data_IF_516957323849
#
_entry.id   IF_516957323849
#
_cell.length_a   1.000
_cell.length_b   1.000
_cell.length_c   1.000
_cell.angle_alpha   90.00
_cell.angle_beta   90.00
_cell.angle_gamma   90.00
#
_symmetry.space_group_name_H-M   'P 1'
#
loop_
_entity.id
_entity.type
_entity.pdbx_description
1 polymer ?
#
# COMPACT_ATOMS: atom_id res chain seq x y z
N UNK A 1 -14.99 -15.12 -5.35
CA UNK A 1 -13.99 -15.66 -4.56
C UNK A 1 -13.92 -14.66 -3.41
N UNK A 2 -13.60 -15.81 -2.41
CA UNK A 2 -13.25 -15.11 -0.97
C UNK A 2 -12.33 -14.20 -0.65
N UNK A 3 -12.47 -13.26 -0.17
CA UNK A 3 -10.80 -12.45 0.31
C UNK A 3 -9.78 -13.43 1.02
N UNK A 4 -10.63 -14.06 1.78
CA UNK A 4 -9.00 -15.37 2.33
C UNK A 4 -8.19 -15.96 0.92
N UNK A 5 -9.15 -16.46 0.03
CA UNK A 5 -8.34 -17.12 -1.18
C UNK A 5 -7.80 -16.50 -1.92
N UNK A 6 -8.15 -14.91 -2.14
CA UNK A 6 -7.35 -14.11 -2.61
C UNK A 6 -5.76 -13.65 -2.11
N UNK A 7 -6.18 -13.80 -0.82
CA UNK A 7 -4.62 -13.50 0.09
C UNK A 7 -3.83 -14.52 -0.09
N UNK A 8 -4.39 -16.24 0.01
CA UNK A 8 -3.55 -17.27 -0.25
C UNK A 8 -3.03 -17.31 -1.46
N UNK A 9 -3.77 -16.95 -2.42
CA UNK A 9 -2.98 -16.82 -3.73
C UNK A 9 -1.89 -16.09 -4.03
N UNK A 10 -2.13 -14.56 -3.57
CA UNK A 10 -1.05 -13.80 -3.65
C UNK A 10 -0.43 -14.21 -2.90
N UNK A 11 0.37 -14.97 -1.49
CA UNK A 11 1.42 -15.50 -0.93
C UNK A 11 1.46 -16.60 -2.19
N UNK A 12 0.64 -17.41 -2.42
CA UNK A 12 1.12 -18.45 -3.20
C UNK A 12 2.16 -17.91 -4.61
N UNK A 13 1.29 -17.40 -4.95
CA UNK A 13 2.49 -16.15 -6.34
C UNK A 13 3.80 -15.44 -5.63
N UNK A 14 3.88 -15.25 -4.76
CA UNK A 14 5.26 -14.82 -4.29
C UNK A 14 5.99 -15.70 -3.84
N UNK A 15 5.80 -16.77 -3.17
CA UNK A 15 6.40 -17.81 -2.66
C UNK A 15 7.06 -18.77 -4.21
N UNK A 16 6.13 -18.66 -5.17
CA UNK A 16 6.89 -19.03 -6.57
C UNK A 16 7.88 -17.86 -6.76
N UNK A 17 7.27 -16.95 -6.69
CA UNK A 17 8.39 -15.92 -7.22
C UNK A 17 9.72 -15.58 -6.52
N UNK A 18 9.81 -16.13 -5.30
CA UNK A 18 10.98 -16.06 -4.29
C UNK A 18 11.53 -17.85 -4.38
N UNK A 19 10.75 -18.59 -5.10
CA UNK A 19 11.84 -19.70 -6.08
C UNK A 19 12.37 -19.75 -7.37
N UNK A 20 11.59 -18.60 -7.74
CA UNK A 20 12.29 -18.20 -9.15
C UNK A 20 13.75 -17.28 -8.90
N UNK A 21 13.66 -16.80 -8.13
CA UNK A 21 14.68 -15.99 -7.81
C UNK A 21 15.63 -16.41 -7.13
N UNK A 22 15.33 -17.73 -6.33
CA UNK A 22 16.73 -18.32 -6.03
C UNK A 22 17.39 -19.36 -7.16
N UNK A 23 16.27 -19.91 -8.06
CA UNK A 23 16.94 -20.46 -9.35
C UNK A 23 17.61 -19.65 -10.34
N UNK A 24 17.52 -18.64 -10.15
CA UNK A 24 18.15 -17.30 -10.86
C UNK A 24 19.24 -17.14 -11.05
N UNK A 25 20.12 -17.29 -12.18
CA UNK A 25 21.91 -17.38 -12.60
C UNK A 25 22.18 -15.97 -12.11
N UNK A 26 21.58 -15.08 -12.87
CA UNK A 26 22.16 -13.43 -12.56
C UNK A 26 22.05 -13.14 -11.62
N UNK A 27 21.63 -13.98 -9.97
CA UNK A 27 21.47 -13.25 -8.75
C UNK A 27 22.82 -12.73 -7.94
N UNK A 28 22.39 -11.72 -7.95
CA UNK A 28 23.68 -11.07 -7.43
C UNK A 28 23.96 -11.26 -5.68
N UNK A 29 22.98 -11.59 -5.30
CA UNK A 29 22.83 -12.17 -3.35
C UNK A 29 22.49 -13.61 -3.51
N UNK A 30 23.58 -14.01 -2.58
CA UNK A 30 23.61 -15.13 -1.59
C UNK A 30 22.95 -15.52 -1.51
N UNK A 31 22.00 -16.12 -1.33
CA UNK A 31 20.86 -16.74 -0.52
C UNK A 31 20.93 -17.93 0.75
N UNK A 32 21.15 -18.49 1.57
CA UNK A 32 20.80 -19.57 2.51
C UNK A 32 20.06 -20.13 2.01
N UNK A 33 20.25 -21.52 1.67
CA UNK A 33 19.45 -23.14 1.44
C UNK A 33 17.79 -22.67 1.97
N UNK A 34 17.35 -22.99 0.47
CA UNK A 34 15.95 -22.78 0.28
C UNK A 34 15.32 -24.36 1.05
N UNK A 35 14.88 -23.37 2.53
CA UNK A 35 13.93 -24.44 3.08
C UNK A 35 12.35 -24.75 3.23
N UNK A 36 12.05 -25.60 3.10
CA UNK A 36 10.71 -25.33 3.07
C UNK A 36 9.41 -25.47 4.10
N UNK A 37 10.03 -25.38 5.27
CA UNK A 37 9.48 -24.72 6.56
C UNK A 37 9.03 -23.67 6.76
N UNK A 38 9.66 -22.65 6.51
CA UNK A 38 9.65 -21.57 6.55
C UNK A 38 8.74 -20.84 5.85
N UNK A 39 8.23 -21.14 4.54
CA UNK A 39 7.14 -20.83 3.47
C UNK A 39 5.59 -21.44 3.83
N UNK A 40 6.00 -22.79 4.40
CA UNK A 40 4.62 -23.24 4.95
C UNK A 40 4.39 -22.86 6.36
N UNK A 41 5.68 -22.54 7.39
CA UNK A 41 4.79 -21.38 8.50
C UNK A 41 4.22 -20.25 8.20
N UNK A 42 4.58 -19.54 7.30
CA UNK A 42 4.24 -17.89 7.02
C UNK A 42 2.41 -18.65 5.93
N UNK A 43 2.53 -19.16 5.60
CA UNK A 43 1.58 -19.85 5.09
C UNK A 43 -0.16 -20.00 6.04
N UNK A 44 0.53 -21.16 6.67
CA UNK A 44 -0.25 -21.64 7.75
C UNK A 44 -0.75 -20.26 9.20
N UNK A 45 0.54 -19.52 9.58
CA UNK A 45 0.21 -18.32 9.91
C UNK A 45 -0.81 -17.76 9.31
N UNK A 46 -0.77 -16.81 7.68
CA UNK A 46 -1.81 -16.29 7.30
C UNK A 46 -2.91 -17.21 6.72
N UNK A 47 -3.21 -18.11 7.14
CA UNK A 47 -4.32 -19.05 6.87
C UNK A 47 -4.63 -18.86 8.15
N UNK A 48 -4.31 -19.09 9.10
CA UNK A 48 -5.11 -18.70 10.93
C UNK A 48 -5.61 -17.12 10.78
N UNK A 49 -4.70 -16.30 10.13
CA UNK A 49 -5.28 -14.76 10.47
C UNK A 49 -5.92 -14.31 9.29
N UNK A 50 -6.75 -15.62 8.48
CA UNK A 50 -7.76 -15.39 7.30
C UNK A 50 -8.70 -15.96 8.02
N UNK A 51 -9.14 -16.40 8.88
CA UNK A 51 -10.39 -17.67 9.32
C UNK A 51 -11.32 -16.25 10.25
N UNK A 52 -10.87 -14.88 10.16
CA UNK A 52 -11.73 -14.30 10.92
C UNK A 52 -12.98 -13.46 9.70
N UNK A 53 -12.21 -13.17 8.74
CA UNK A 53 -12.30 -13.05 7.03
C UNK A 53 -13.45 -14.30 6.45
N UNK A 54 -12.62 -15.35 6.76
CA UNK A 54 -13.48 -16.29 6.45
C UNK A 54 -15.10 -16.23 7.26
N UNK A 55 -15.13 -16.51 8.46
CA UNK A 55 -16.78 -16.49 9.32
C UNK A 55 -16.68 -15.14 9.19
N UNK A 56 -16.43 -13.60 8.63
CA UNK A 56 -17.52 -12.72 8.32
C UNK A 56 -18.11 -12.80 6.86
N UNK A 57 -17.67 -13.60 5.59
CA UNK A 57 -17.62 -13.88 4.34
C UNK A 57 -18.73 -14.79 4.70
N UNK A 58 -19.06 -15.44 5.82
CA UNK A 58 -20.12 -16.30 5.93
C UNK A 58 -21.19 -16.04 6.45
N UNK A 59 -21.27 -14.89 7.64
CA UNK A 59 -22.04 -14.54 8.52
C UNK A 59 -23.18 -13.54 7.26
N UNK A 60 -24.35 -13.33 7.55
CA UNK A 60 -25.55 -12.63 6.86
C UNK A 60 -25.61 -11.68 7.79
N UNK A 61 -24.92 -10.50 7.21
CA UNK A 61 -24.48 -9.16 7.78
C UNK A 61 -26.08 -8.63 6.79
N UNK A 62 -26.94 -8.18 8.18
CA UNK A 62 -27.72 -7.64 7.88
C UNK A 62 -28.20 -5.95 8.07
N UNK A 63 -27.09 -5.55 8.96
CA UNK A 63 -27.42 -3.88 9.24
C UNK A 63 -26.30 -3.85 9.46
N UNK A 64 -25.52 -2.66 9.77
CA UNK A 64 -24.16 -2.30 10.73
C UNK A 64 -24.58 -0.99 11.67
N UNK A 65 -24.26 -1.55 12.80
CA UNK A 65 -25.22 -0.75 14.11
C UNK A 65 -23.86 0.53 13.67
N UNK A 66 -25.15 1.80 13.41
CA UNK A 66 -24.43 2.99 13.22
C UNK A 66 -23.91 3.14 14.67
N UNK A 67 -22.50 3.66 14.00
CA UNK A 67 -21.20 4.65 15.25
C UNK A 67 -21.76 6.14 15.40
N UNK A 68 -21.41 6.33 16.40
CA UNK A 68 -21.52 7.66 16.92
C UNK A 68 -20.67 8.86 16.03
N UNK A 69 -21.82 9.36 15.05
CA UNK A 69 -21.76 10.54 14.29
C UNK A 69 -20.36 11.44 13.91
N UNK A 70 -20.73 12.11 16.04
CA UNK A 70 -20.14 12.74 16.28
C UNK A 70 -18.73 12.31 16.05
N UNK A 71 -18.24 11.19 16.43
CA UNK A 71 -16.61 10.77 16.41
C UNK A 71 -15.92 10.56 15.26
N UNK A 72 -16.72 9.95 14.31
CA UNK A 72 -16.44 9.43 12.32
C UNK A 72 -16.72 10.93 11.53
N UNK A 73 -17.59 11.85 12.23
CA UNK A 73 -17.02 13.42 12.11
C UNK A 73 -15.65 13.84 12.18
N UNK A 74 -15.21 13.96 13.63
CA UNK A 74 -13.88 14.29 13.46
C UNK A 74 -12.89 13.64 13.35
N UNK A 75 -12.74 12.21 13.19
CA UNK A 75 -11.53 11.68 12.31
C UNK A 75 -11.55 11.99 10.98
N UNK A 76 -12.38 12.21 10.33
CA UNK A 76 -12.69 12.93 8.83
C UNK A 76 -12.13 14.15 8.83
N UNK A 77 -13.04 15.12 9.74
CA UNK A 77 -12.35 16.34 9.89
C UNK A 77 -11.02 16.37 10.09
N UNK A 78 -10.61 15.93 10.85
CA UNK A 78 -8.93 15.76 11.06
C UNK A 78 -8.33 15.45 9.96
N UNK A 79 -8.49 14.25 9.48
CA UNK A 79 -7.86 13.62 8.01
C UNK A 79 -7.73 14.77 6.59
N UNK A 80 -8.78 15.18 6.78
CA UNK A 80 -9.14 16.80 6.04
C UNK A 80 -8.16 17.79 5.95
N UNK A 81 -8.05 17.87 7.02
CA UNK A 81 -7.80 19.17 8.13
C UNK A 81 -5.66 19.39 7.81
N UNK A 82 -5.34 17.77 8.40
CA UNK A 82 -3.68 17.47 8.25
C UNK A 82 -3.69 17.12 7.21
N UNK A 83 -4.67 16.76 5.99
CA UNK A 83 -4.01 16.82 4.16
C UNK A 83 -4.20 17.87 3.66
N UNK A 84 -5.01 19.28 4.39
CA UNK A 84 -4.85 20.48 3.81
C UNK A 84 -3.65 21.10 4.04
N UNK A 85 -3.44 20.85 5.69
CA UNK A 85 -1.81 21.36 5.93
C UNK A 85 -0.72 20.92 4.94
N UNK A 86 -0.82 19.58 4.26
CA UNK A 86 0.50 19.07 3.52
C UNK A 86 0.47 19.64 2.10
N UNK A 87 -0.61 20.30 1.79
CA UNK A 87 -0.84 21.12 0.32
C UNK A 87 0.15 21.52 -0.61
N UNK A 88 0.63 22.72 -0.01
CA UNK A 88 1.69 23.81 -0.20
C UNK A 88 2.94 22.65 -0.56
N UNK A 89 2.98 21.83 0.53
CA UNK A 89 4.66 21.05 -0.09
C UNK A 89 4.38 20.30 -0.87
N UNK A 90 3.03 19.25 -1.44
CA UNK A 90 2.70 19.00 -2.35
C UNK A 90 2.62 19.73 -3.52
N UNK A 91 2.05 21.04 -3.25
CA UNK A 91 2.13 21.53 -4.99
C UNK A 91 3.45 22.25 -5.24
N UNK A 92 4.40 22.59 -4.35
CA UNK A 92 5.75 22.43 -5.40
C UNK A 92 6.05 21.25 -5.60
N UNK A 93 6.01 20.10 -5.35
CA UNK A 93 6.59 19.24 -6.04
C UNK A 93 5.88 18.43 -6.84
N UNK A 94 4.49 18.33 -6.76
CA UNK A 94 3.71 17.70 -7.84
C UNK A 94 4.59 18.26 -9.78
N UNK A 95 5.14 19.00 -9.56
CA UNK A 95 5.81 19.39 -11.02
C UNK A 95 7.03 18.64 -11.24
N UNK A 96 7.59 17.94 -10.34
CA UNK A 96 8.73 16.76 -10.47
C UNK A 96 8.27 15.67 -11.08
N UNK A 97 6.41 15.23 -10.87
CA UNK A 97 6.28 13.89 -11.40
C UNK A 97 5.99 13.76 -12.64
N UNK A 98 5.94 14.83 -13.89
CA UNK A 98 6.54 14.29 -14.99
C UNK A 98 7.69 13.77 -15.41
N UNK A 99 8.79 14.61 -14.54
CA UNK A 99 10.61 14.76 -14.63
C UNK A 99 10.71 12.84 -14.30
N UNK A 100 9.66 12.77 -12.27
CA UNK A 100 10.00 11.19 -12.28
C UNK A 100 9.44 10.15 -13.26
N UNK A 101 8.97 10.33 -14.08
CA UNK A 101 8.04 9.45 -15.14
C UNK A 101 9.06 9.52 -15.98
N UNK A 102 9.80 10.45 -16.90
CA UNK A 102 10.23 10.50 -17.90
C UNK A 102 11.96 9.90 -17.55
N UNK A 103 12.55 10.62 -16.19
CA UNK A 103 13.83 10.17 -16.57
C UNK A 103 14.22 9.19 -14.83
N UNK A 104 14.86 8.13 -14.87
CA UNK A 104 14.98 7.06 -13.80
C UNK A 104 15.93 7.32 -12.79
N UNK A 105 16.82 8.13 -13.28
CA UNK A 105 17.88 8.57 -12.21
C UNK A 105 17.25 9.77 -11.63
N UNK A 106 16.18 10.82 -12.02
CA UNK A 106 15.33 10.92 -10.97
C UNK A 106 14.95 10.66 -9.75
N UNK A 107 14.21 9.76 -10.23
CA UNK A 107 13.45 8.77 -9.47
C UNK A 107 14.13 8.35 -8.45
N UNK A 108 15.68 7.80 -8.32
CA UNK A 108 16.39 7.35 -7.76
C UNK A 108 16.93 7.97 -6.63
N UNK A 109 17.14 9.61 -7.32
CA UNK A 109 17.88 10.85 -6.48
C UNK A 109 16.26 11.26 -5.24
N UNK A 110 15.03 11.52 -6.23
CA UNK A 110 14.41 11.68 -4.90
C UNK A 110 14.09 10.95 -3.78
N UNK A 111 14.26 9.77 -4.12
CA UNK A 111 13.68 8.41 -3.25
C UNK A 111 15.13 8.76 -2.08
N UNK A 112 15.92 8.96 -2.26
CA UNK A 112 17.33 8.95 -1.40
C UNK A 112 17.01 10.26 -0.68
N UNK A 113 16.94 11.34 -0.98
CA UNK A 113 16.59 12.76 -0.61
C UNK A 113 15.38 12.00 0.37
N UNK A 114 14.34 11.98 -0.05
CA UNK A 114 13.36 11.33 0.91
C UNK A 114 13.65 10.50 2.19
N UNK A 115 14.50 9.86 1.93
CA UNK A 115 15.14 8.87 3.36
C UNK A 115 16.13 9.29 4.09
N UNK A 116 17.12 10.60 3.54
CA UNK A 116 17.58 11.45 4.30
C UNK A 116 17.15 12.72 5.14
N UNK A 117 16.24 12.97 4.51
CA UNK A 117 15.03 13.87 5.04
C UNK A 117 14.76 13.03 6.17
N UNK A 118 13.97 12.05 5.95
CA UNK A 118 13.09 11.24 6.83
C UNK A 118 14.68 10.62 8.22
N UNK A 119 15.28 10.61 7.68
CA UNK A 119 16.59 10.29 8.68
C UNK A 119 17.24 11.54 9.46
N UNK A 120 17.08 12.61 8.76
CA UNK A 120 17.66 13.90 9.08
C UNK A 120 16.45 14.39 10.55
N UNK A 121 14.78 14.05 10.17
CA UNK A 121 14.27 14.29 10.80
C UNK A 121 13.49 13.43 11.84
N UNK A 122 14.70 12.65 12.31
CA UNK A 122 13.93 11.17 12.94
C UNK A 122 14.01 11.75 14.57
N UNK A 123 14.11 12.99 15.20
CA UNK A 123 14.31 13.44 16.31
C UNK A 123 13.03 15.01 16.83
N UNK A 124 11.94 13.83 16.55
CA UNK A 124 10.98 14.76 17.13
C UNK A 124 10.31 16.07 16.84
N UNK A 125 10.29 16.45 15.68
CA UNK A 125 10.29 17.80 14.67
C UNK A 125 9.06 17.73 14.42
N UNK A 126 8.05 18.83 15.36
CA UNK A 126 6.83 19.10 15.12
C UNK A 126 6.39 19.42 14.17
N UNK A 127 7.05 19.71 13.11
CA UNK A 127 6.85 19.62 11.62
C UNK A 127 6.65 18.79 11.00
N UNK A 128 6.86 17.32 11.65
CA UNK A 128 6.25 16.19 10.53
C UNK A 128 4.74 15.36 11.14
N UNK A 129 4.73 15.97 12.20
CA UNK A 129 3.42 15.95 12.98
C UNK A 129 1.95 15.60 11.67
N UNK A 130 1.68 16.57 10.84
CA UNK A 130 0.53 16.51 10.21
C UNK A 130 0.84 14.70 8.79
N UNK A 131 2.48 15.24 8.72
CA UNK A 131 2.74 13.88 7.87
C UNK A 131 2.08 12.08 8.39
N UNK A 132 2.77 12.57 10.18
CA UNK A 132 2.77 11.33 10.78
C UNK A 132 1.18 11.37 11.33
N UNK A 133 0.40 12.51 11.21
CA UNK A 133 -1.22 12.20 11.53
C UNK A 133 -1.78 11.48 9.81
N UNK A 134 -1.43 12.01 8.73
CA UNK A 134 -1.80 11.68 7.63
C UNK A 134 -1.06 10.07 7.57
N UNK A 135 -0.65 9.64 7.79
CA UNK A 135 0.11 8.34 7.87
C UNK A 135 -0.55 7.47 8.71
N UNK A 136 -1.38 7.81 9.65
CA UNK A 136 -2.49 6.95 10.73
C UNK A 136 -3.73 6.99 10.28
N UNK A 137 -4.33 7.79 9.81
CA UNK A 137 -5.40 8.25 9.24
C UNK A 137 -5.79 7.54 8.06
N UNK A 138 -4.80 7.56 6.88
CA UNK A 138 -5.13 7.12 5.25
C UNK A 138 -5.26 5.97 5.08
N UNK A 139 -5.30 4.48 6.49
CA UNK A 139 -5.83 3.60 6.32
C UNK A 139 -7.51 3.60 6.87
N UNK A 140 -7.55 4.93 7.89
CA UNK A 140 -9.12 4.36 8.08
C UNK A 140 -10.11 5.89 7.60
N UNK A 141 -9.20 6.64 6.80
CA UNK A 141 -9.73 7.44 5.98
C UNK A 141 -10.23 6.87 4.53
N UNK A 142 -9.75 5.77 3.80
CA UNK A 142 -10.32 4.85 3.02
C UNK A 142 -12.15 4.09 3.05
N UNK A 143 -11.58 3.46 4.84
CA UNK A 143 -13.05 2.87 5.37
C UNK A 143 -13.87 4.03 5.45
N UNK A 144 -13.57 5.17 6.12
CA UNK A 144 -14.61 6.65 6.00
C UNK A 144 -15.17 6.54 5.12
N UNK A 145 -14.48 6.78 3.89
CA UNK A 145 -14.55 7.33 2.59
C UNK A 145 -16.10 6.52 1.91
N UNK A 146 -16.07 5.00 2.33
CA UNK A 146 -17.06 4.08 1.80
C UNK A 146 -18.09 4.12 2.54
N UNK A 147 -17.98 4.50 4.01
CA UNK A 147 -18.88 4.48 5.44
C UNK A 147 -19.95 5.37 4.75
N UNK A 148 -19.48 6.71 4.46
CA UNK A 148 -19.86 7.95 4.28
C UNK A 148 -20.99 7.24 3.14
N UNK A 149 -20.47 6.45 2.08
CA UNK A 149 -21.46 6.42 0.86
C UNK A 149 -22.43 5.73 0.96
N UNK A 150 -22.18 4.77 2.26
CA UNK A 150 -23.46 3.83 2.68
C UNK A 150 -24.49 4.50 3.36
N UNK A 151 -24.55 5.55 3.67
CA UNK A 151 -25.25 6.19 4.50
C UNK A 151 -26.76 7.00 3.45
N UNK A 152 -27.64 6.89 4.01
CA UNK A 152 -28.57 7.37 2.88
C UNK A 152 -28.61 8.72 3.23
N UNK A 153 -28.52 9.93 3.94
CA UNK A 153 -28.06 11.55 4.18
C UNK A 153 -26.82 11.28 4.01
N UNK A 154 -26.07 11.44 3.01
CA UNK A 154 -24.88 11.74 2.43
C UNK A 154 -24.49 13.77 2.75
N UNK A 155 -22.80 13.17 3.22
CA UNK A 155 -22.42 15.08 3.60
C UNK A 155 -21.51 14.87 2.17
N UNK A 156 -21.60 15.50 1.36
CA UNK A 156 -21.03 15.50 0.26
C UNK A 156 -19.55 16.32 0.67
N UNK A 157 -19.52 17.15 1.25
CA UNK A 157 -18.48 18.22 1.31
C UNK A 157 -17.52 17.18 2.07
N UNK A 158 -18.02 16.60 3.50
CA UNK A 158 -17.16 15.04 3.71
C UNK A 158 -16.62 14.11 2.97
N UNK A 159 -17.14 14.01 1.62
CA UNK A 159 -17.29 12.65 0.58
C UNK A 159 -16.02 13.56 -0.10
N UNK A 160 -16.06 14.74 -0.32
CA UNK A 160 -15.41 15.39 -1.18
C UNK A 160 -13.91 15.61 -0.34
N UNK A 161 -14.39 15.34 0.56
CA UNK A 161 -12.28 15.71 1.46
C UNK A 161 -11.62 15.00 1.42
N UNK A 162 -12.13 13.84 1.58
CA UNK A 162 -11.64 12.20 2.22
C UNK A 162 -11.50 11.79 1.02
N UNK A 163 -11.99 12.08 -0.37
CA UNK A 163 -11.67 11.70 -1.77
C UNK A 163 -10.41 12.54 -1.78
N UNK A 164 -10.23 13.79 -1.60
CA UNK A 164 -9.05 14.91 -1.59
C UNK A 164 -7.54 14.63 -0.57
N UNK A 165 -8.15 14.05 0.37
CA UNK A 165 -7.12 13.35 1.36
C UNK A 165 -6.35 12.11 0.65
N UNK A 166 -7.57 11.57 0.34
CA UNK A 166 -7.16 10.08 -0.18
C UNK A 166 -5.83 10.47 -1.29
N UNK A 167 -6.62 11.18 -2.21
CA UNK A 167 -5.51 11.76 -3.20
C UNK A 167 -4.51 12.78 -2.85
N UNK A 168 -4.64 13.09 -2.43
CA UNK A 168 -3.15 13.91 -2.07
C UNK A 168 -2.39 12.95 -0.96
N UNK A 169 -2.92 12.18 -0.29
CA UNK A 169 -1.40 11.44 0.56
C UNK A 169 -0.88 10.33 -0.75
N UNK A 170 -1.31 9.68 -1.47
CA UNK A 170 -1.32 8.84 -2.77
C UNK A 170 -0.15 9.30 -3.51
N UNK A 171 0.02 11.10 -4.18
CA UNK A 171 0.60 11.87 -4.66
C UNK A 171 1.59 12.15 -3.98
N UNK A 172 1.73 12.18 -2.60
CA UNK A 172 2.83 12.04 -1.90
C UNK A 172 4.08 11.02 -1.77
N UNK A 173 3.36 10.36 -1.92
CA UNK A 173 4.48 8.73 -2.16
C UNK A 173 4.78 8.98 -3.65
N UNK A 174 3.62 9.45 -4.78
CA UNK A 174 4.67 9.40 -5.80
C UNK A 174 5.58 10.44 -5.98
N UNK A 175 5.79 11.46 -5.58
CA UNK A 175 6.65 12.43 -5.37
C UNK A 175 7.67 12.54 -5.08
N UNK A 176 7.42 11.35 -3.77
CA UNK A 176 9.02 10.65 -3.05
C UNK A 176 9.22 9.36 -3.79
N UNK A 177 8.83 9.27 -5.17
CA UNK A 177 9.45 7.92 -5.69
C UNK A 177 9.14 6.68 -5.09
N UNK A 178 8.20 6.90 -3.78
CA UNK A 178 7.66 5.92 -3.30
C UNK A 178 6.45 4.95 -3.86
N UNK A 179 6.44 4.03 -4.28
CA UNK A 179 5.61 2.77 -4.83
C UNK A 179 4.75 2.23 -3.66
N UNK A 180 5.44 1.62 -2.66
CA UNK A 180 4.74 1.37 -1.81
C UNK A 180 3.44 2.14 -0.86
N UNK A 181 3.19 3.11 -0.66
CA UNK A 181 2.43 4.39 -0.19
C UNK A 181 1.10 3.89 -1.20
N UNK A 182 1.19 4.05 -2.43
CA UNK A 182 0.18 4.34 -3.92
C UNK A 182 -0.13 2.75 -3.31
N UNK A 183 0.14 1.59 -3.84
CA UNK A 183 -0.14 0.10 -3.20
C UNK A 183 -0.90 0.13 -1.87
N UNK A 184 -0.16 0.31 -0.62
CA UNK A 184 -1.10 0.38 0.41
C UNK A 184 -2.58 0.85 0.75
N UNK A 185 -2.31 2.44 -0.34
CA UNK A 185 -3.89 2.78 -0.42
C UNK A 185 -4.40 2.50 -1.08
N UNK A 186 -4.00 1.77 -2.48
CA UNK A 186 -4.98 0.88 -3.23
C UNK A 186 -5.43 -0.22 -2.78
N UNK A 187 -5.31 -0.67 -1.42
CA UNK A 187 -5.26 -2.28 -1.02
C UNK A 187 -6.36 -1.06 -0.36
N UNK A 188 -6.38 -0.55 0.80
CA UNK A 188 -7.15 0.04 1.63
C UNK A 188 -8.37 0.33 1.24
N UNK A 189 -8.27 0.85 -0.09
CA UNK A 189 -9.60 1.45 -0.69
C UNK A 189 -10.19 0.13 -1.22
N UNK A 190 -9.72 -0.84 -2.19
CA UNK A 190 -10.39 -2.45 -2.46
C UNK A 190 -10.83 -3.09 -1.12
N UNK A 191 -10.00 -2.92 -0.08
CA UNK A 191 -10.73 -3.79 0.65
C UNK A 191 -12.05 -2.88 1.58
N UNK A 192 -11.49 -2.12 1.80
CA UNK A 192 -13.04 -0.93 2.04
C UNK A 192 -14.01 -1.23 1.40
N UNK A 193 -13.89 -1.24 -0.09
CA UNK A 193 -15.00 -1.43 -0.98
C UNK A 193 -15.37 -2.79 -1.01
N UNK A 194 -14.93 -3.84 -0.82
CA UNK A 194 -15.41 -5.08 -0.89
C UNK A 194 -15.97 -5.75 0.87
N UNK A 195 -15.78 -4.78 1.44
CA UNK A 195 -16.09 -5.08 2.74
C UNK A 195 -17.80 -4.25 3.10
N UNK A 196 -17.68 -2.89 2.79
CA UNK A 196 -19.10 -2.34 2.75
C UNK A 196 -19.76 -2.23 1.70
N UNK A 197 -19.34 -2.76 0.02
CA UNK A 197 -19.90 -3.62 -1.01
C UNK A 197 -21.28 -3.68 -0.99
N UNK A 198 -21.80 -4.47 -0.07
CA UNK A 198 -23.61 -4.92 0.61
C UNK A 198 -24.11 -3.50 0.70
N UNK A 199 -23.74 -2.46 1.03
CA UNK A 199 -24.19 -1.71 1.93
C UNK A 199 -24.82 -0.60 0.81
N UNK A 200 -24.06 -0.52 -0.19
CA UNK A 200 -23.91 0.48 -1.10
C UNK A 200 -24.99 0.06 -1.89
N UNK A 201 -25.77 1.15 -2.29
CA UNK A 201 -26.58 1.54 -3.53
C UNK A 201 -26.36 1.30 -4.77
N UNK A 202 -27.38 0.48 -5.08
CA UNK A 202 -26.93 0.32 -6.67
C UNK A 202 -26.11 1.03 -7.78
N UNK A 203 -27.14 2.01 -7.70
CA UNK A 203 -26.15 3.52 -8.36
C UNK A 203 -24.79 4.01 -8.15
N UNK A 204 -24.56 3.68 -6.64
CA UNK A 204 -23.08 3.94 -6.00
C UNK A 204 -22.03 2.99 -6.39
N UNK A 205 -22.53 2.07 -6.22
CA UNK A 205 -21.77 0.60 -6.70
C UNK A 205 -21.33 0.99 -8.14
N UNK A 206 -21.91 0.89 -9.14
CA UNK A 206 -22.01 1.26 -10.77
C UNK A 206 -21.10 2.27 -10.77
N UNK A 207 -21.05 3.35 -10.20
CA UNK A 207 -19.88 4.43 -9.87
C UNK A 207 -19.01 4.17 -9.83
N UNK A 208 -18.48 3.79 -8.40
CA UNK A 208 -17.49 3.25 -7.84
C UNK A 208 -16.57 2.11 -8.63
N UNK A 209 -17.12 1.55 -9.25
CA UNK A 209 -16.75 0.37 -10.20
C UNK A 209 -15.61 0.85 -11.58
N UNK A 210 -17.31 1.93 -11.82
CA UNK A 210 -16.73 2.92 -13.23
C UNK A 210 -14.92 3.80 -13.04
N UNK A 211 -15.53 4.81 -11.80
CA UNK A 211 -14.29 5.44 -11.40
C UNK A 211 -13.05 4.64 -11.32
N UNK A 212 -13.53 3.15 -9.97
CA UNK A 212 -12.36 2.50 -9.90
C UNK A 212 -11.49 1.95 -11.09
N UNK A 213 -12.18 1.28 -11.68
CA UNK A 213 -11.18 0.86 -13.34
C UNK A 213 -10.46 2.07 -13.49
N UNK A 214 -11.33 3.47 -14.06
CA UNK A 214 -10.11 4.14 -14.61
C UNK A 214 -8.86 4.33 -13.64
N UNK A 215 -8.99 4.93 -12.28
CA UNK A 215 -8.35 4.83 -11.26
C UNK A 215 -7.32 3.72 -10.84
N UNK A 216 -7.77 2.79 -10.78
CA UNK A 216 -6.05 1.40 -11.04
C UNK A 216 -5.52 1.89 -12.78
N UNK A 217 -6.62 2.04 -13.45
CA UNK A 217 -5.62 2.45 -14.65
C UNK A 217 -4.28 3.27 -14.59
N UNK A 218 -5.04 4.82 -14.35
CA UNK A 218 -3.97 5.53 -14.09
C UNK A 218 -3.13 5.55 -13.17
N UNK A 219 -3.38 4.65 -11.75
CA UNK A 219 -2.31 4.24 -11.13
C UNK A 219 -0.94 3.21 -11.99
N UNK A 220 -1.70 1.82 -12.25
CA UNK A 220 -1.03 1.09 -12.43
C UNK A 220 0.27 1.83 -13.86
N UNK A 221 -0.65 2.17 -15.11
CA UNK A 221 0.30 2.95 -15.51
C UNK A 221 1.72 3.73 -15.16
N UNK A 222 1.49 5.39 -14.54
CA UNK A 222 2.75 5.46 -13.82
C UNK A 222 3.55 4.36 -12.89
N UNK A 223 3.00 3.35 -12.30
CA UNK A 223 3.65 2.66 -11.46
C UNK A 223 4.62 1.31 -12.55
N UNK A 224 4.07 1.34 -13.82
CA UNK A 224 4.64 0.27 -14.34
C UNK A 224 5.90 1.01 -15.05
N UNK A 225 5.39 2.09 -15.12
CA UNK A 225 6.63 3.01 -16.37
C UNK A 225 8.07 3.41 -15.59
N UNK A 226 7.00 4.01 -14.43
CA UNK A 226 8.17 3.63 -12.88
C UNK A 226 9.40 2.54 -12.49
N UNK A 227 8.75 1.86 -12.95
CA UNK A 227 9.33 0.56 -12.63
C UNK A 227 10.29 -0.43 -13.54
N UNK A 228 9.60 0.07 -15.06
CA UNK A 228 10.79 0.21 -16.75
C UNK A 228 11.80 0.90 -16.26
N UNK A 229 11.54 2.06 -15.98
CA UNK A 229 12.65 3.14 -15.75
C UNK A 229 14.02 3.01 -14.84
N UNK A 230 13.14 2.26 -13.89
CA UNK A 230 14.39 1.62 -12.91
C UNK A 230 15.01 0.82 -13.33
N UNK A 231 14.96 -0.04 -13.82
CA UNK A 231 15.15 -1.52 -14.36
C UNK A 231 15.96 -1.84 -15.94
N UNK A 232 15.46 -0.30 -16.09
CA UNK A 232 15.49 -0.65 -17.68
C UNK A 232 17.09 0.19 -17.97
N UNK A 233 17.48 1.03 -17.23
CA UNK A 233 18.61 1.86 -17.57
C UNK A 233 20.00 0.67 -17.02
N UNK A 234 20.22 0.06 -16.60
CA UNK A 234 21.12 -0.86 -16.15
C UNK A 234 21.54 -2.01 -16.50
N UNK A 235 20.76 -2.52 -17.90
CA UNK A 235 21.04 -3.44 -19.15
C UNK A 235 20.35 -3.12 -20.56
N UNK A 236 21.26 -3.12 -21.14
CA UNK A 236 21.19 -3.19 -22.98
C UNK A 236 20.41 -5.16 -23.01
N UNK A 237 20.16 -5.91 -21.97
CA UNK A 237 19.20 -7.02 -22.28
C UNK A 237 18.15 -7.63 -21.36
N UNK A 238 16.96 -8.13 -21.93
CA UNK A 238 15.69 -8.35 -21.24
C UNK A 238 15.75 -9.15 -20.36
N UNK A 239 17.44 -9.86 -19.67
CA UNK A 239 17.50 -10.94 -19.16
C UNK A 239 17.18 -10.13 -17.74
N UNK A 240 18.26 -8.87 -17.38
CA UNK A 240 18.30 -8.13 -16.75
C UNK A 240 16.71 -7.30 -15.24
N UNK A 241 16.19 -7.22 -16.55
CA UNK A 241 14.54 -6.85 -16.06
C UNK A 241 13.88 -8.23 -15.27
N UNK A 242 14.20 -9.00 -15.69
CA UNK A 242 13.40 -10.44 -15.62
C UNK A 242 13.97 -10.66 -14.41
N UNK A 243 15.14 -10.72 -13.91
CA UNK A 243 16.14 -11.05 -12.96
C UNK A 243 15.67 -10.20 -11.50
N UNK A 244 15.32 -8.79 -11.91
CA UNK A 244 15.27 -7.58 -11.46
C UNK A 244 13.69 -7.76 -10.84
N UNK A 245 12.75 -8.25 -11.78
CA UNK A 245 11.35 -8.66 -11.10
C UNK A 245 11.12 -9.56 -9.93
N UNK A 246 11.97 -10.81 -10.01
CA UNK A 246 12.03 -11.81 -9.30
C UNK A 246 12.46 -11.12 -8.29
N UNK A 247 13.53 -10.57 -7.74
CA UNK A 247 14.62 -10.09 -6.85
C UNK A 247 13.03 -9.02 -6.13
N UNK A 248 12.36 -8.41 -6.85
CA UNK A 248 11.65 -7.36 -6.17
C UNK A 248 10.53 -7.84 -5.38
N UNK A 249 9.93 -8.78 -5.94
CA UNK A 249 8.49 -10.06 -5.58
C UNK A 249 8.98 -10.84 -4.82
N UNK A 250 10.13 -11.36 -5.13
CA UNK A 250 10.67 -12.65 -4.26
C UNK A 250 11.28 -12.37 -2.68
N UNK A 251 12.31 -11.57 -2.78
CA UNK A 251 12.97 -10.93 -1.65
C UNK A 251 12.46 -11.10 -0.04
N UNK A 252 11.20 -10.49 -0.12
CA UNK A 252 11.04 -11.23 1.38
C UNK A 252 10.87 -12.44 1.87
N UNK A 253 10.25 -13.34 1.14
CA UNK A 253 10.18 -14.20 1.71
C UNK A 253 11.80 -14.92 2.06
N UNK A 254 12.45 -14.72 1.02
CA UNK A 254 13.87 -15.34 0.79
C UNK A 254 14.54 -14.64 2.33
N UNK A 255 14.12 -13.67 2.54
CA UNK A 255 15.16 -12.92 3.51
C UNK A 255 14.06 -13.22 4.76
N UNK A 256 12.78 -14.35 4.86
CA UNK A 256 12.33 -14.69 5.70
C UNK A 256 12.99 -16.50 6.07
N UNK A 257 13.15 -16.95 4.92
CA UNK A 257 13.86 -17.86 4.61
C UNK A 257 15.03 -17.97 5.70
N UNK A 258 15.95 -16.47 5.26
CA UNK A 258 17.33 -16.75 5.80
C UNK A 258 17.49 -16.21 7.09
N UNK A 259 16.54 -15.42 7.97
CA UNK A 259 16.88 -14.62 8.88
C UNK A 259 15.55 -14.78 9.89
N UNK A 260 14.34 -14.94 9.64
CA UNK A 260 13.20 -14.54 10.13
C UNK A 260 13.06 -16.34 11.33
N UNK A 261 13.30 -17.10 10.96
CA UNK A 261 13.06 -18.34 12.41
C UNK A 261 15.23 -18.59 12.61
N UNK A 262 15.86 -18.13 12.17
CA UNK A 262 17.23 -18.42 12.72
C UNK A 262 17.79 -16.97 13.68
N UNK A 263 17.20 -16.28 14.08
CA UNK A 263 17.37 -15.13 15.08
C UNK A 263 17.46 -15.54 15.99
N UNK A 264 19.05 -16.00 16.48
CA UNK A 264 19.17 -16.92 18.31
C UNK A 264 18.95 -15.48 19.50
N UNK A 265 18.58 -14.34 18.87
CA UNK A 265 18.60 -13.42 19.85
C UNK A 265 17.14 -12.34 19.47
N UNK A 266 16.38 -12.40 20.73
CA UNK A 266 15.29 -11.17 21.07
C UNK A 266 16.14 -10.42 21.04
N UNK A 267 15.41 -9.47 19.91
CA UNK A 267 15.89 -7.80 20.07
C UNK A 267 14.78 -7.21 20.94
N UNK A 268 14.89 -6.50 21.98
CA UNK A 268 14.02 -6.23 22.81
C UNK A 268 13.41 -4.68 22.24
N UNK A 269 13.48 -4.74 20.94
CA UNK A 269 12.92 -3.74 20.16
C UNK A 269 13.78 -2.33 19.62
N UNK A 270 15.33 -2.65 20.11
CA UNK A 270 16.49 -1.45 19.92
C UNK A 270 16.76 -1.16 18.84
N UNK A 271 15.74 -1.33 17.62
CA UNK A 271 15.97 -0.82 15.92
C UNK A 271 14.56 -0.62 15.53
N UNK A 272 13.39 -0.20 16.87
CA UNK A 272 12.27 0.46 16.16
C UNK A 272 11.87 1.30 16.58
N UNK A 273 13.01 2.16 16.72
CA UNK A 273 12.70 3.39 16.98
C UNK A 273 13.87 4.26 16.03
#
# INVERSE_FOLDING_TARGET
MSASVFILMCYSFFAIMSYLLYNDPEQIYVFKELRFFPFLYLFVMLYIASIPIQKFDSCKVYSIQEPTMWKLNLFASLFIFTSLLSLPALINNVQKIPLLLLDSSVGLTSYRESIEIAQANKAGSISNLPAIINGLYSKLGAFLLFYYLTLEKRNNWIIGGLIYALLSWMLSFMVSGQRGGVFHTSISLLSSYFLLRKFLSERTDRIIKRIGIITIVLITLPTIALTISRFGDESNSTTNTQSSLYYYMGQCNLYFNNYGLNNNGIRNGDRTL
#
